data_IF_610839360015
#
_entry.id   IF_610839360015
#
_cell.length_a   1.000
_cell.length_b   1.000
_cell.length_c   1.000
_cell.angle_alpha   90.00
_cell.angle_beta   90.00
_cell.angle_gamma   90.00
#
_symmetry.space_group_name_H-M   'P 1'
#
loop_
_entity.id
_entity.type
_entity.pdbx_description
1 polymer ?
#
# COMPACT_ATOMS: atom_id res chain seq x y z
N UNK A 1 -19.57 17.35 -22.02
CA UNK A 1 -20.98 17.23 -21.76
C UNK A 1 -21.61 15.69 -22.68
N UNK A 2 -21.91 15.01 -22.04
CA UNK A 2 -22.75 13.60 -22.50
C UNK A 2 -23.16 13.20 -23.65
N UNK A 3 -22.51 12.88 -24.61
CA UNK A 3 -23.40 12.85 -26.30
C UNK A 3 -23.96 11.57 -26.06
N UNK A 4 -25.08 11.20 -27.16
CA UNK A 4 -25.91 10.38 -27.43
C UNK A 4 -24.43 8.92 -28.09
N UNK A 5 -23.46 9.69 -28.75
CA UNK A 5 -22.92 8.52 -29.57
C UNK A 5 -21.60 8.64 -28.29
N UNK A 6 -20.93 9.16 -27.25
CA UNK A 6 -19.95 8.42 -26.19
C UNK A 6 -21.30 7.38 -25.96
N UNK A 7 -22.41 7.69 -24.95
CA UNK A 7 -23.01 6.63 -24.33
C UNK A 7 -23.21 5.66 -25.04
N UNK A 8 -23.24 5.44 -25.92
CA UNK A 8 -23.16 4.34 -27.12
C UNK A 8 -21.84 3.82 -27.14
N UNK A 9 -20.97 3.99 -27.38
CA UNK A 9 -19.56 3.97 -27.49
C UNK A 9 -18.93 3.22 -25.93
N UNK A 10 -19.36 3.95 -24.79
CA UNK A 10 -18.94 3.27 -23.45
C UNK A 10 -19.90 1.95 -23.39
N UNK A 11 -21.48 1.56 -24.05
CA UNK A 11 -21.91 0.28 -23.60
C UNK A 11 -21.17 -0.59 -24.79
N UNK A 12 -20.76 -0.18 -25.55
CA UNK A 12 -20.03 -0.69 -26.33
C UNK A 12 -18.66 -1.70 -26.37
N UNK A 13 -18.30 -1.32 -25.27
CA UNK A 13 -17.04 -1.42 -24.56
C UNK A 13 -16.81 -2.69 -23.61
N UNK A 14 -18.37 -2.80 -23.58
CA UNK A 14 -18.95 -4.13 -22.53
C UNK A 14 -19.46 -5.14 -23.55
N UNK A 15 -19.71 -4.71 -24.79
CA UNK A 15 -20.35 -5.99 -25.74
C UNK A 15 -22.04 -5.51 -25.26
N UNK A 16 -22.50 -4.74 -25.08
CA UNK A 16 -23.73 -4.28 -24.80
C UNK A 16 -24.11 -3.29 -25.67
N UNK A 17 -25.62 -3.22 -26.67
CA UNK A 17 -25.85 -2.69 -27.74
C UNK A 17 -27.45 -2.45 -27.17
N UNK A 18 -27.33 -1.24 -26.91
CA UNK A 18 -28.75 -0.48 -25.99
C UNK A 18 -29.46 0.12 -27.05
N UNK A 19 -30.97 0.54 -26.81
CA UNK A 19 -31.79 0.81 -27.64
C UNK A 19 -31.98 2.16 -27.65
N UNK A 20 -32.39 3.09 -28.46
CA UNK A 20 -32.44 4.43 -28.94
C UNK A 20 -33.28 4.98 -27.20
N UNK A 21 -33.73 4.62 -27.02
CA UNK A 21 -35.00 4.78 -25.60
C UNK A 21 -34.06 4.68 -24.05
N UNK A 22 -32.97 3.83 -24.10
CA UNK A 22 -32.13 3.48 -23.11
C UNK A 22 -31.45 4.31 -23.21
N UNK A 23 -30.14 4.85 -24.27
CA UNK A 23 -29.44 5.78 -24.68
C UNK A 23 -29.88 7.20 -24.11
N UNK A 24 -31.19 7.43 -24.49
CA UNK A 24 -32.29 8.49 -23.81
C UNK A 24 -32.27 8.82 -22.49
N UNK A 25 -32.67 7.69 -21.66
CA UNK A 25 -32.63 7.21 -20.41
C UNK A 25 -31.39 8.13 -19.94
N UNK A 26 -30.10 7.19 -20.05
CA UNK A 26 -28.93 7.46 -20.44
C UNK A 26 -28.55 9.14 -19.91
N UNK A 27 -28.90 9.61 -21.14
CA UNK A 27 -28.77 11.30 -21.34
C UNK A 27 -28.96 11.81 -20.13
N UNK A 28 -30.40 11.61 -19.64
CA UNK A 28 -31.25 12.50 -18.93
C UNK A 28 -30.61 12.32 -17.57
N UNK A 29 -30.06 11.17 -17.78
CA UNK A 29 -29.68 10.88 -16.04
C UNK A 29 -27.99 11.53 -15.70
N UNK A 30 -27.38 11.69 -16.96
CA UNK A 30 -26.10 12.30 -16.31
C UNK A 30 -26.59 13.45 -16.80
N UNK A 31 -26.95 14.03 -17.16
CA UNK A 31 -27.75 15.65 -17.25
C UNK A 31 -28.17 16.09 -15.83
N UNK A 32 -29.23 15.37 -15.53
CA UNK A 32 -29.88 15.76 -14.03
C UNK A 32 -28.75 15.23 -12.62
N UNK A 33 -27.71 14.22 -13.02
CA UNK A 33 -27.21 14.15 -11.73
C UNK A 33 -25.63 14.56 -12.11
N UNK A 34 -25.30 15.28 -13.01
CA UNK A 34 -23.81 16.27 -13.28
C UNK A 34 -23.11 14.60 -13.48
N UNK A 35 -22.89 13.67 -13.77
CA UNK A 35 -22.23 12.50 -14.24
C UNK A 35 -21.66 11.86 -15.48
N UNK A 36 -20.65 11.69 -15.67
CA UNK A 36 -20.14 11.68 -16.96
C UNK A 36 -20.56 10.66 -17.63
N UNK A 37 -20.61 10.45 -18.87
CA UNK A 37 -21.23 9.58 -19.87
C UNK A 37 -20.17 7.41 -19.22
N UNK A 38 -18.72 7.89 -19.05
CA UNK A 38 -17.85 6.42 -18.54
C UNK A 38 -18.30 6.72 -17.16
N UNK A 39 -18.73 7.43 -16.17
CA UNK A 39 -19.23 6.39 -14.87
C UNK A 39 -20.37 6.20 -14.80
N UNK A 40 -21.23 6.97 -15.61
CA UNK A 40 -22.89 6.42 -15.58
C UNK A 40 -22.43 4.65 -15.86
N UNK A 41 -21.78 4.29 -17.01
CA UNK A 41 -22.08 3.03 -17.60
C UNK A 41 -21.07 2.24 -16.39
N UNK A 42 -20.06 2.52 -15.99
CA UNK A 42 -19.79 2.00 -15.11
C UNK A 42 -20.42 1.37 -13.66
N UNK A 43 -20.98 2.72 -13.22
CA UNK A 43 -22.06 2.37 -12.41
C UNK A 43 -23.21 1.32 -12.67
N UNK A 44 -24.07 1.29 -13.74
CA UNK A 44 -24.48 0.12 -14.51
C UNK A 44 -23.82 -0.75 -14.53
N UNK A 45 -22.96 -1.04 -14.95
CA UNK A 45 -22.41 -2.23 -14.70
C UNK A 45 -22.18 -3.46 -13.71
N UNK A 46 -21.84 -2.00 -12.51
CA UNK A 46 -21.68 -2.53 -11.10
C UNK A 46 -22.96 -2.62 -10.40
N UNK A 47 -23.95 -2.10 -11.02
CA UNK A 47 -25.50 -2.15 -10.06
C UNK A 47 -25.67 -3.84 -10.90
N UNK A 48 -25.96 -3.77 -12.31
CA UNK A 48 -26.44 -5.32 -12.75
C UNK A 48 -25.57 -6.18 -12.24
N UNK A 49 -24.13 -6.51 -11.81
CA UNK A 49 -23.44 -7.29 -11.41
C UNK A 49 -23.60 -7.99 -10.23
N UNK A 50 -24.49 -6.77 -9.23
CA UNK A 50 -25.17 -7.07 -7.84
C UNK A 50 -26.38 -7.20 -7.88
N UNK A 51 -26.88 -6.54 -8.75
CA UNK A 51 -28.83 -6.66 -8.62
C UNK A 51 -29.42 -7.54 -9.67
N UNK A 52 -29.05 -7.51 -10.70
CA UNK A 52 -29.57 -7.72 -11.75
C UNK A 52 -28.89 -9.48 -12.31
N UNK A 53 -28.24 -10.03 -11.78
CA UNK A 53 -26.97 -10.84 -12.57
C UNK A 53 -26.77 -10.46 -13.90
N UNK A 54 -26.07 -9.42 -14.11
CA UNK A 54 -25.52 -9.20 -15.60
C UNK A 54 -26.91 -8.94 -16.54
N UNK A 55 -28.29 -8.60 -16.11
CA UNK A 55 -29.52 -8.53 -17.43
C UNK A 55 -29.17 -7.21 -18.26
N UNK A 56 -29.62 -6.87 -19.51
CA UNK A 56 -29.43 -5.88 -20.31
C UNK A 56 -30.03 -4.56 -19.82
N UNK A 57 -29.46 -3.42 -20.47
CA UNK A 57 -30.37 -2.25 -19.85
C UNK A 57 -31.49 -2.03 -20.64
N UNK A 58 -32.62 -1.96 -19.78
CA UNK A 58 -33.83 -1.60 -20.16
C UNK A 58 -34.24 -0.01 -19.43
N UNK A 59 -35.18 0.75 -19.77
CA UNK A 59 -35.50 1.61 -19.19
C UNK A 59 -36.04 1.54 -17.81
N UNK A 60 -36.20 0.21 -17.03
CA UNK A 60 -36.98 0.06 -15.83
C UNK A 60 -36.13 -0.58 -14.95
N UNK A 61 -34.58 -1.13 -15.87
CA UNK A 61 -33.63 -1.15 -14.91
C UNK A 61 -32.62 -0.05 -14.71
N UNK A 62 -32.89 1.02 -16.13
CA UNK A 62 -31.85 2.35 -14.95
C UNK A 62 -32.68 3.50 -14.06
N UNK A 63 -34.03 2.98 -14.37
CA UNK A 63 -35.21 3.46 -13.31
C UNK A 63 -35.22 3.04 -11.62
N UNK A 64 -34.79 1.47 -11.61
CA UNK A 64 -35.02 0.85 -10.24
C UNK A 64 -33.49 1.42 -9.92
N UNK A 65 -32.21 1.83 -10.76
CA UNK A 65 -30.69 1.70 -10.35
C UNK A 65 -30.93 3.16 -9.90
N UNK A 66 -32.15 4.26 -10.85
CA UNK A 66 -31.88 5.58 -10.01
C UNK A 66 -32.55 6.22 -8.60
N UNK A 67 -33.28 5.26 -8.55
CA UNK A 67 -34.23 4.96 -7.56
C UNK A 67 -32.87 4.49 -6.07
N UNK A 68 -31.97 3.90 -6.72
CA UNK A 68 -31.13 3.14 -5.55
C UNK A 68 -30.29 4.05 -5.13
N UNK A 69 -29.56 4.19 -6.02
CA UNK A 69 -28.18 4.94 -6.36
C UNK A 69 -28.21 6.25 -5.89
N UNK A 70 -29.02 7.13 -6.71
CA UNK A 70 -28.93 8.79 -7.16
C UNK A 70 -30.74 9.28 -6.21
N UNK A 71 -31.46 8.94 -5.66
CA UNK A 71 -32.92 8.75 -5.03
C UNK A 71 -31.98 9.84 -3.18
N UNK A 72 -31.46 8.65 -2.74
CA UNK A 72 -30.69 8.94 -1.10
C UNK A 72 -29.56 10.54 -1.00
N UNK A 73 -29.44 11.33 -2.67
CA UNK A 73 -28.59 11.99 -2.46
C UNK A 73 -29.05 13.39 -2.96
N UNK A 74 -30.54 13.21 -2.75
CA UNK A 74 -31.70 14.43 -3.41
C UNK A 74 -31.54 15.69 -2.06
N UNK A 75 -31.56 15.23 -0.91
CA UNK A 75 -31.40 16.30 0.14
C UNK A 75 -30.01 17.08 0.24
N UNK A 76 -29.38 16.70 -0.49
CA UNK A 76 -27.73 17.50 0.03
C UNK A 76 -27.61 18.58 -1.98
N UNK A 77 -28.19 18.46 -2.87
CA UNK A 77 -28.47 19.37 -4.33
C UNK A 77 -29.28 20.46 -3.93
N UNK A 78 -30.19 20.82 -3.49
CA UNK A 78 -31.20 21.56 -3.38
C UNK A 78 -30.20 23.36 -2.74
N UNK A 79 -29.06 23.00 -1.65
CA UNK A 79 -28.51 24.14 -1.27
C UNK A 79 -27.36 24.66 -2.16
N UNK A 80 -27.30 24.51 -3.15
CA UNK A 80 -26.78 25.45 -4.25
C UNK A 80 -27.55 25.62 -5.74
N UNK A 81 -27.84 27.03 -5.99
CA UNK A 81 -27.54 28.04 -6.79
C UNK A 81 -26.52 29.18 -6.35
N UNK A 82 -26.34 29.71 -7.65
CA UNK A 82 -24.79 30.42 -7.24
C UNK A 82 -25.35 31.80 -7.84
N UNK A 83 -24.36 32.66 -6.57
CA UNK A 83 -24.06 33.99 -6.24
C UNK A 83 -22.61 34.20 -6.24
N UNK A 84 -22.00 34.84 -7.19
CA UNK A 84 -20.80 35.27 -7.43
C UNK A 84 -20.36 35.60 -6.05
N UNK A 85 -18.79 35.60 -5.79
CA UNK A 85 -17.63 36.07 -5.49
C UNK A 85 -16.35 35.53 -5.52
N UNK A 86 -15.11 36.11 -5.94
CA UNK A 86 -14.33 35.94 -6.28
C UNK A 86 -13.53 34.94 -5.93
N UNK A 87 -12.54 34.17 -7.11
CA UNK A 87 -12.12 33.30 -6.74
C UNK A 87 -10.65 33.74 -6.41
N UNK A 88 -9.76 33.12 -5.30
CA UNK A 88 -8.64 32.77 -5.51
C UNK A 88 -8.24 31.56 -4.57
N UNK A 89 -7.20 31.35 -4.88
CA UNK A 89 -7.20 29.37 -4.97
C UNK A 89 -7.02 28.83 -3.56
N UNK A 90 -8.17 27.73 -3.01
CA UNK A 90 -7.15 26.68 -2.23
C UNK A 90 -7.48 25.51 -2.26
N UNK A 91 -5.91 24.81 -2.23
CA UNK A 91 -5.68 22.88 -2.50
C UNK A 91 -6.78 22.39 -1.27
N UNK A 92 -7.46 21.80 -2.06
CA UNK A 92 -8.20 20.56 -1.20
C UNK A 92 -7.10 19.42 -1.59
N UNK A 93 -6.75 19.26 -0.37
CA UNK A 93 -5.95 17.63 0.26
C UNK A 93 -7.47 16.73 0.46
N UNK A 94 -7.01 15.91 -0.72
CA UNK A 94 -7.75 13.90 0.07
C UNK A 94 -6.94 13.32 0.33
N UNK A 95 -6.85 13.18 1.31
CA UNK A 95 -6.88 11.62 2.22
C UNK A 95 -7.14 11.50 3.24
N UNK A 96 -8.15 10.27 3.19
CA UNK A 96 -9.21 10.10 4.50
C UNK A 96 -7.80 8.80 4.49
N UNK A 97 -7.04 9.82 5.50
CA UNK A 97 -6.65 8.89 6.56
C UNK A 97 -7.38 8.36 7.68
N UNK A 98 -7.53 7.06 7.81
CA UNK A 98 -8.12 6.22 8.70
C UNK A 98 -7.40 6.20 10.03
N UNK A 99 -7.46 7.57 11.05
CA UNK A 99 -6.89 7.64 12.30
C UNK A 99 -7.06 6.54 12.97
N UNK A 100 -6.52 5.53 13.08
CA UNK A 100 -5.60 4.44 13.84
C UNK A 100 -5.44 5.20 14.98
N UNK A 101 -5.74 5.28 15.94
CA UNK A 101 -5.08 5.80 17.51
C UNK A 101 -3.93 5.48 17.61
N UNK A 102 -3.04 6.61 17.67
CA UNK A 102 -1.90 6.12 18.04
C UNK A 102 -1.65 6.26 19.57
N UNK A 103 -0.97 5.02 19.70
CA UNK A 103 -1.06 4.19 21.16
C UNK A 103 0.73 4.91 21.26
N UNK A 104 0.63 6.31 22.05
CA UNK A 104 2.07 6.71 22.93
C UNK A 104 2.76 5.42 23.55
N UNK A 105 4.21 5.32 23.18
CA UNK A 105 5.08 3.90 23.76
C UNK A 105 5.19 4.59 24.86
N UNK A 106 4.78 3.61 25.79
CA UNK A 106 4.62 3.75 27.32
C UNK A 106 5.07 2.05 27.71
N UNK A 107 5.96 2.37 28.18
CA UNK A 107 6.85 0.85 28.31
C UNK A 107 5.88 0.25 29.62
N UNK A 108 5.24 -0.77 29.72
CA UNK A 108 4.62 -1.68 30.71
C UNK A 108 5.38 -1.63 31.87
N UNK A 109 4.70 -1.20 32.96
CA UNK A 109 5.09 -1.56 34.16
C UNK A 109 3.73 -2.44 34.74
N UNK A 110 4.64 -3.41 35.33
CA UNK A 110 3.88 -4.77 35.57
C UNK A 110 2.54 -4.32 36.91
N UNK A 111 1.81 -5.50 36.78
CA UNK A 111 0.97 -5.77 37.41
C UNK A 111 -0.44 -4.86 38.02
N UNK A 112 -1.62 -4.37 37.61
CA UNK A 112 -3.00 -4.52 38.08
C UNK A 112 -3.94 -5.36 37.42
N UNK A 113 -4.83 -6.01 38.42
CA UNK A 113 -5.78 -6.69 37.72
C UNK A 113 -6.71 -6.42 36.86
N UNK A 114 -7.20 -6.91 35.96
CA UNK A 114 -8.36 -6.44 34.96
C UNK A 114 -9.95 -6.40 36.00
N UNK A 115 -10.43 -5.04 36.22
CA UNK A 115 -11.75 -5.11 36.91
C UNK A 115 -12.70 -5.40 35.72
N UNK A 116 -13.71 -6.21 35.43
CA UNK A 116 -14.91 -6.70 34.36
C UNK A 116 -15.89 -5.15 34.84
N UNK A 117 -16.05 -4.11 34.31
CA UNK A 117 -17.39 -3.41 34.08
C UNK A 117 -17.30 -2.27 33.23
N UNK A 118 -18.03 -3.00 32.24
CA UNK A 118 -18.59 -1.68 30.96
C UNK A 118 -19.29 -0.56 31.94
N UNK A 119 -18.89 0.75 31.76
CA UNK A 119 -19.91 1.77 31.90
C UNK A 119 -19.87 2.97 31.21
N UNK A 120 -21.05 2.72 30.42
CA UNK A 120 -21.13 4.19 29.36
C UNK A 120 -21.17 5.33 30.29
N UNK A 121 -20.22 7.23 29.64
CA UNK A 121 -20.51 8.56 30.21
C UNK A 121 -21.63 9.11 29.54
N UNK A 122 -22.87 8.69 30.35
CA UNK A 122 -23.40 9.91 30.10
C UNK A 122 -24.23 10.46 31.45
N UNK A 123 -23.06 11.48 31.88
CA UNK A 123 -23.33 12.76 32.73
C UNK A 123 -22.16 13.74 32.49
N UNK A 124 -23.64 14.97 31.95
CA UNK A 124 -22.78 16.42 32.05
C UNK A 124 -22.45 16.35 33.41
N UNK A 125 -21.18 17.06 33.37
CA UNK A 125 -20.54 17.97 34.22
C UNK A 125 -19.99 19.16 33.50
N UNK A 126 -19.94 20.20 34.50
CA UNK A 126 -20.79 21.74 33.51
C UNK A 126 -19.49 22.35 32.99
N UNK A 127 -19.45 22.79 32.00
CA UNK A 127 -18.34 23.40 30.71
C UNK A 127 -18.63 24.83 30.96
N UNK A 128 -17.85 25.16 32.43
CA UNK A 128 -18.31 26.54 32.62
C UNK A 128 -17.58 27.63 33.43
N UNK A 129 -16.38 27.05 33.55
CA UNK A 129 -15.38 27.80 34.46
C UNK A 129 -13.65 27.52 34.56
N UNK A 130 -13.26 27.15 33.51
CA UNK A 130 -11.89 26.36 33.00
C UNK A 130 -11.59 27.36 31.77
N UNK A 131 -11.61 29.19 31.14
CA UNK A 131 -11.60 29.95 30.42
C UNK A 131 -10.60 30.57 31.49
N UNK A 132 -9.25 30.26 31.69
CA UNK A 132 -8.62 30.92 32.01
C UNK A 132 -7.55 31.36 31.07
N UNK A 133 -7.46 32.28 30.49
CA UNK A 133 -6.68 32.96 29.64
C UNK A 133 -5.10 32.41 29.44
N UNK A 134 -4.76 31.15 29.27
CA UNK A 134 -3.46 31.08 29.13
C UNK A 134 -2.56 31.36 27.62
N UNK A 135 -2.63 32.65 28.18
CA UNK A 135 -1.52 33.14 26.83
C UNK A 135 -0.67 32.10 26.77
N UNK A 136 -0.19 31.49 25.53
CA UNK A 136 0.73 30.37 25.48
C UNK A 136 1.72 31.34 24.90
N UNK A 137 2.64 31.43 26.02
CA UNK A 137 4.11 32.20 25.54
C UNK A 137 4.35 31.07 24.95
N UNK A 138 5.30 30.75 23.54
CA UNK A 138 6.08 30.40 22.90
C UNK A 138 7.05 29.66 23.91
N UNK A 139 7.37 28.93 24.35
CA UNK A 139 8.64 27.87 24.73
C UNK A 139 7.80 27.38 26.03
N UNK A 140 7.00 26.23 25.85
CA UNK A 140 6.94 25.57 26.56
C UNK A 140 8.42 24.46 26.86
N UNK A 141 9.25 24.47 27.63
CA UNK A 141 9.89 23.43 26.82
C UNK A 141 10.11 22.72 26.91
N UNK A 142 10.86 21.43 26.74
CA UNK A 142 11.19 19.97 26.79
C UNK A 142 11.78 19.39 28.03
N UNK A 143 11.34 19.81 29.15
CA UNK A 143 10.97 19.81 30.90
C UNK A 143 11.67 18.34 30.83
N UNK A 144 11.08 17.21 29.88
CA UNK A 144 11.21 15.48 30.46
C UNK A 144 12.46 15.21 29.91
N UNK A 145 12.92 15.78 28.30
CA UNK A 145 14.45 15.30 28.01
C UNK A 145 15.27 15.95 29.16
N UNK A 146 15.46 17.45 29.66
CA UNK A 146 16.46 17.83 30.23
C UNK A 146 16.57 17.20 31.23
N UNK A 147 15.36 16.83 32.19
CA UNK A 147 15.99 15.86 33.15
C UNK A 147 16.20 14.34 33.23
N UNK A 148 15.93 14.08 32.05
CA UNK A 148 16.44 12.36 31.61
C UNK A 148 17.93 11.67 33.15
N UNK A 149 17.73 10.89 33.66
CA UNK A 149 18.57 10.84 34.40
C UNK A 149 19.60 9.26 33.43
N UNK A 150 18.79 8.93 32.65
CA UNK A 150 19.76 8.02 31.73
C UNK A 150 20.81 8.52 30.69
N UNK A 151 21.01 10.12 31.14
CA UNK A 151 21.50 10.60 29.67
C UNK A 151 23.32 9.89 30.16
N UNK A 152 23.57 9.40 28.62
CA UNK A 152 25.01 8.54 27.96
C UNK A 152 24.96 7.27 28.78
N UNK A 153 23.65 6.86 29.13
CA UNK A 153 23.21 5.25 29.47
C UNK A 153 23.86 4.09 28.41
N UNK A 154 24.80 3.72 28.34
CA UNK A 154 24.77 2.47 27.19
C UNK A 154 23.51 1.20 27.41
N UNK A 155 22.80 1.17 26.29
CA UNK A 155 21.76 0.08 26.54
C UNK A 155 21.91 -1.14 25.89
N UNK A 156 22.63 -1.02 24.92
CA UNK A 156 23.26 -2.01 24.16
C UNK A 156 24.17 -2.06 24.07
N UNK A 157 25.20 -3.58 23.89
CA UNK A 157 26.77 -3.34 23.14
C UNK A 157 27.07 -4.40 22.77
N UNK A 158 27.60 -4.51 21.23
CA UNK A 158 28.42 -5.54 20.58
C UNK A 158 29.54 -5.02 20.36
N UNK A 159 30.42 -6.74 20.33
CA UNK A 159 31.50 -6.78 20.21
C UNK A 159 32.65 -6.64 21.45
N UNK A 160 33.41 -5.78 21.41
CA UNK A 160 34.43 -5.70 22.94
C UNK A 160 33.72 -4.57 23.54
N UNK A 161 33.46 -4.98 25.11
CA UNK A 161 32.78 -4.22 25.90
C UNK A 161 33.49 -3.49 26.55
N UNK A 162 34.69 -3.30 26.51
CA UNK A 162 35.81 -2.88 27.32
C UNK A 162 36.23 -1.46 26.27
N UNK A 163 35.72 -1.58 25.08
CA UNK A 163 36.05 -0.14 24.42
C UNK A 163 35.78 1.19 25.47
N UNK A 164 36.97 2.06 24.82
CA UNK A 164 36.45 3.52 25.79
C UNK A 164 36.11 4.56 24.16
N UNK A 165 35.74 4.99 23.76
CA UNK A 165 35.20 5.82 22.87
C UNK A 165 36.03 7.21 23.04
N UNK A 166 36.57 7.96 22.44
CA UNK A 166 37.60 9.64 22.70
C UNK A 166 37.26 9.99 21.01
N UNK A 167 36.86 11.20 20.74
CA UNK A 167 37.32 12.07 20.18
C UNK A 167 38.69 11.99 19.42
N UNK A 168 39.23 12.01 18.13
CA UNK A 168 40.46 12.25 18.07
C UNK A 168 40.68 13.09 16.70
N UNK A 169 41.31 13.81 16.40
CA UNK A 169 41.22 14.19 15.41
C UNK A 169 41.74 13.90 14.06
N UNK A 170 41.48 13.37 13.71
CA UNK A 170 41.47 12.47 12.16
C UNK A 170 41.02 13.33 10.84
N UNK A 171 42.01 13.03 9.94
CA UNK A 171 40.80 13.53 8.51
C UNK A 171 41.15 11.92 8.02
N UNK A 172 39.67 11.63 7.83
CA UNK A 172 38.93 10.39 6.93
C UNK A 172 38.94 10.51 5.33
N UNK A 173 39.39 9.44 4.36
CA UNK A 173 39.21 9.49 3.34
C UNK A 173 37.91 9.30 3.03
N UNK A 174 36.42 9.78 2.59
CA UNK A 174 35.66 9.07 2.54
C UNK A 174 35.23 8.47 1.07
N UNK A 175 34.91 7.86 0.36
CA UNK A 175 34.36 7.38 -0.54
C UNK A 175 33.34 6.82 -0.77
N UNK A 176 32.60 7.09 -1.40
CA UNK A 176 31.45 6.16 -2.17
C UNK A 176 32.00 4.95 -2.48
N UNK A 177 30.81 3.97 -1.86
CA UNK A 177 30.66 2.30 -2.56
C UNK A 177 29.94 2.57 -4.10
N UNK A 178 28.78 3.36 -3.97
CA UNK A 178 28.38 3.20 -5.12
C UNK A 178 27.82 4.70 -5.59
N UNK A 179 28.47 5.35 -7.09
CA UNK A 179 28.53 6.43 -7.11
C UNK A 179 26.81 6.71 -8.09
N UNK A 180 26.13 5.96 -8.19
CA UNK A 180 24.46 5.91 -9.16
C UNK A 180 23.03 6.67 -8.06
N UNK A 181 23.42 7.21 -6.76
CA UNK A 181 23.18 7.28 -5.81
C UNK A 181 22.46 8.47 -6.45
N UNK A 182 20.65 9.11 -6.20
CA UNK A 182 19.99 9.86 -6.36
C UNK A 182 20.73 11.47 -6.58
N UNK A 183 20.88 12.24 -8.11
CA UNK A 183 21.37 13.17 -8.23
C UNK A 183 20.06 14.55 -7.96
N UNK A 184 20.22 15.22 -7.25
CA UNK A 184 19.73 16.73 -6.33
C UNK A 184 18.58 17.40 -7.22
N UNK A 185 18.84 16.96 -8.67
CA UNK A 185 17.88 17.59 -9.34
C UNK A 185 16.94 16.50 -10.31
N UNK A 186 16.31 15.97 -9.37
CA UNK A 186 15.07 14.83 -9.81
C UNK A 186 13.95 15.66 -9.96
N UNK A 187 13.59 15.74 -11.46
CA UNK A 187 13.15 16.77 -12.18
C UNK A 187 11.40 16.34 -12.13
N UNK A 188 10.82 15.42 -11.80
CA UNK A 188 9.49 14.74 -11.58
C UNK A 188 9.05 14.23 -10.55
N UNK A 189 7.60 14.51 -10.34
CA UNK A 189 7.17 14.09 -8.96
C UNK A 189 5.63 13.00 -9.53
N UNK A 190 5.73 12.50 -10.97
CA UNK A 190 4.98 12.01 -11.40
C UNK A 190 5.76 10.27 -11.72
N UNK A 191 5.34 9.55 -11.65
CA UNK A 191 5.69 7.80 -12.59
C UNK A 191 4.63 7.52 -13.09
N UNK A 192 5.49 7.26 -14.52
CA UNK A 192 4.57 6.14 -15.14
C UNK A 192 4.48 4.78 -14.96
N UNK A 193 3.02 4.31 -14.57
CA UNK A 193 3.42 2.93 -14.25
C UNK A 193 3.62 1.71 -15.33
N UNK A 194 3.90 2.11 -16.56
CA UNK A 194 4.99 0.73 -17.32
C UNK A 194 6.15 0.88 -16.96
N UNK A 195 6.74 2.35 -16.97
CA UNK A 195 8.10 2.19 -15.95
C UNK A 195 8.35 1.65 -15.00
N UNK A 196 7.19 1.99 -13.91
CA UNK A 196 7.45 1.29 -12.59
C UNK A 196 7.44 -0.43 -12.72
N UNK A 197 6.55 -0.97 -13.55
CA UNK A 197 6.17 -2.11 -13.87
C UNK A 197 7.45 -3.01 -14.38
N UNK A 198 8.33 -2.29 -15.13
CA UNK A 198 9.28 -2.69 -15.40
C UNK A 198 10.22 -2.70 -14.92
N UNK A 199 10.65 -1.52 -14.34
CA UNK A 199 11.63 -1.82 -13.19
C UNK A 199 11.73 -2.98 -11.66
N UNK A 200 10.51 -2.68 -11.84
CA UNK A 200 10.04 -4.19 -10.62
C UNK A 200 10.74 -5.55 -11.31
N UNK A 201 9.87 -5.53 -12.56
CA UNK A 201 10.13 -6.67 -13.06
C UNK A 201 12.13 -7.27 -12.97
N UNK A 202 12.61 -5.91 -13.89
CA UNK A 202 14.17 -5.86 -13.77
C UNK A 202 14.10 -6.48 -12.64
N UNK A 203 13.81 -5.77 -11.40
CA UNK A 203 14.90 -6.15 -9.82
C UNK A 203 14.58 -7.56 -9.73
N UNK A 204 13.18 -8.01 -10.26
CA UNK A 204 12.85 -9.77 -9.82
C UNK A 204 13.84 -10.72 -10.47
N UNK A 205 14.09 -10.49 -11.76
CA UNK A 205 14.42 -11.36 -12.80
C UNK A 205 15.88 -11.20 -11.86
N UNK A 206 16.55 -10.71 -11.57
CA UNK A 206 17.87 -10.02 -11.49
C UNK A 206 18.08 -11.14 -10.38
N UNK A 207 17.48 -10.80 -9.70
CA UNK A 207 17.59 -11.38 -7.67
C UNK A 207 16.57 -13.59 -8.22
N UNK A 208 16.15 -13.83 -8.88
CA UNK A 208 15.74 -14.41 -9.50
C UNK A 208 16.87 -15.49 -10.29
N UNK A 209 17.43 -14.99 -10.69
CA UNK A 209 19.19 -15.60 -11.76
C UNK A 209 20.05 -15.55 -10.36
N UNK A 210 20.26 -14.60 -10.07
CA UNK A 210 21.25 -14.83 -8.64
C UNK A 210 20.90 -16.02 -7.70
N UNK A 211 19.36 -16.10 -7.38
CA UNK A 211 19.05 -17.69 -6.59
C UNK A 211 18.87 -18.75 -7.67
N UNK A 212 18.76 -18.50 -8.71
CA UNK A 212 19.59 -19.77 -9.25
C UNK A 212 20.56 -20.50 -9.46
N UNK A 213 21.37 -19.90 -9.55
CA UNK A 213 23.32 -19.87 -9.60
C UNK A 213 23.44 -20.26 -8.44
N UNK A 214 23.04 -19.47 -7.14
CA UNK A 214 23.57 -20.10 -6.23
C UNK A 214 23.06 -21.45 -5.47
N UNK A 215 21.42 -21.86 -5.85
CA UNK A 215 21.12 -23.02 -5.48
C UNK A 215 21.32 -23.78 -6.62
N UNK A 216 21.93 -24.14 -7.61
CA UNK A 216 22.39 -24.93 -8.98
C UNK A 216 21.14 -25.21 -9.38
N UNK A 217 19.62 -24.16 -9.45
CA UNK A 217 18.41 -24.47 -10.17
C UNK A 217 18.80 -24.12 -11.79
N UNK A 218 17.68 -25.12 -12.17
CA UNK A 218 17.68 -25.15 -13.77
C UNK A 218 17.00 -24.37 -14.39
N UNK A 219 17.04 -23.27 -15.51
CA UNK A 219 16.40 -22.74 -16.36
C UNK A 219 15.22 -22.97 -17.29
N UNK A 220 14.18 -22.61 -17.14
CA UNK A 220 12.80 -23.19 -17.56
C UNK A 220 13.22 -22.75 -19.25
N UNK A 221 13.10 -23.81 -20.21
CA UNK A 221 13.24 -23.18 -21.55
C UNK A 221 12.24 -22.98 -21.97
N UNK A 222 12.44 -21.56 -22.86
CA UNK A 222 11.10 -20.85 -23.37
C UNK A 222 10.29 -21.94 -24.59
N UNK A 223 11.26 -23.03 -25.03
CA UNK A 223 10.76 -23.57 -25.67
C UNK A 223 10.00 -25.07 -25.55
N UNK A 224 10.35 -25.81 -23.85
CA UNK A 224 9.30 -26.39 -23.17
C UNK A 224 7.86 -25.87 -22.53
N UNK A 225 6.61 -25.90 -23.55
CA UNK A 225 5.95 -25.63 -22.88
C UNK A 225 4.85 -26.83 -22.07
N UNK A 226 5.60 -27.53 -21.80
CA UNK A 226 5.32 -28.36 -20.73
C UNK A 226 5.64 -28.42 -19.30
N UNK A 227 4.59 -27.88 -18.64
CA UNK A 227 4.33 -27.63 -17.43
C UNK A 227 4.28 -28.80 -16.32
N UNK A 228 4.68 -29.75 -17.26
CA UNK A 228 5.20 -31.36 -16.87
C UNK A 228 6.73 -31.27 -16.27
N UNK A 229 7.83 -30.60 -16.88
CA UNK A 229 9.38 -31.04 -17.07
C UNK A 229 9.88 -29.79 -15.90
N UNK A 230 9.59 -29.25 -14.99
CA UNK A 230 9.89 -28.13 -13.89
C UNK A 230 9.08 -27.88 -12.69
N UNK A 231 9.24 -28.46 -11.85
CA UNK A 231 8.19 -27.72 -10.81
C UNK A 231 8.77 -27.04 -9.92
N UNK A 232 9.72 -26.27 -10.86
CA UNK A 232 10.39 -24.92 -9.73
C UNK A 232 9.34 -23.42 -10.72
N UNK A 233 9.21 -22.60 -10.20
CA UNK A 233 8.56 -21.47 -10.42
C UNK A 233 8.69 -20.04 -9.31
N UNK A 234 9.05 -19.34 -10.28
CA UNK A 234 9.93 -17.77 -9.59
C UNK A 234 9.09 -16.67 -9.54
N UNK A 235 8.99 -16.08 -8.50
CA UNK A 235 8.23 -14.73 -8.68
C UNK A 235 8.23 -13.91 -7.26
N UNK A 236 7.33 -13.31 -7.70
CA UNK A 236 7.15 -12.17 -6.00
C UNK A 236 6.17 -12.61 -5.23
N UNK A 237 6.24 -12.63 -3.88
CA UNK A 237 5.04 -12.76 -3.01
C UNK A 237 4.27 -11.44 -2.93
N UNK A 238 2.83 -11.88 -2.96
CA UNK A 238 1.80 -10.75 -2.75
C UNK A 238 0.77 -11.21 -2.28
N UNK A 239 -0.41 -10.32 -2.09
CA UNK A 239 -1.50 -10.85 -0.82
C UNK A 239 -2.84 -10.99 -1.77
N UNK A 240 -3.29 -11.36 -1.18
CA UNK A 240 -4.38 -12.02 -1.87
C UNK A 240 -5.52 -10.41 -1.79
N UNK A 241 -5.30 -10.23 -0.03
CA UNK A 241 -6.03 -8.98 -0.07
C UNK A 241 -5.65 -7.83 0.87
N UNK A 242 -5.76 -6.65 1.06
CA UNK A 242 -5.19 -5.65 1.36
C UNK A 242 -4.72 -5.58 3.20
N UNK A 243 -5.26 -6.86 3.73
CA UNK A 243 -4.46 -7.10 4.95
C UNK A 243 -3.42 -7.84 5.10
N UNK A 244 -3.02 -7.88 6.61
CA UNK A 244 -1.76 -8.60 6.84
C UNK A 244 -1.70 -9.84 6.61
N UNK A 245 -0.43 -9.98 5.98
CA UNK A 245 -0.18 -11.48 4.91
C UNK A 245 -0.59 -12.66 6.13
N UNK A 246 -1.16 -13.58 5.56
CA UNK A 246 -1.29 -14.43 6.47
C UNK A 246 -0.69 -16.15 5.52
N UNK A 247 -1.08 -17.19 6.24
CA UNK A 247 -0.18 -18.82 5.15
C UNK A 247 -1.54 -18.80 4.45
N UNK A 248 -2.32 -18.65 4.56
CA UNK A 248 -3.96 -19.00 3.29
C UNK A 248 -4.17 -17.76 2.54
N UNK A 249 -3.25 -16.60 2.33
CA UNK A 249 -3.43 -15.41 2.00
C UNK A 249 -1.77 -15.33 0.55
N UNK A 250 -1.08 -16.35 0.74
CA UNK A 250 -0.01 -16.05 0.32
C UNK A 250 -0.13 -16.58 -1.08
N UNK A 251 0.42 -15.18 -2.17
CA UNK A 251 0.36 -15.86 -3.74
C UNK A 251 1.61 -15.54 -4.07
N UNK A 252 2.00 -16.05 -4.87
CA UNK A 252 2.86 -15.77 -6.19
C UNK A 252 2.68 -15.12 -7.27
N UNK A 253 3.04 -14.05 -7.14
CA UNK A 253 3.35 -13.59 -8.42
C UNK A 253 4.16 -13.81 -9.86
N UNK A 254 4.07 -14.77 -10.32
CA UNK A 254 5.20 -15.31 -11.40
C UNK A 254 5.57 -13.68 -12.12
N UNK A 255 7.09 -14.57 -13.06
CA UNK A 255 7.60 -13.38 -14.29
C UNK A 255 6.86 -13.21 -15.13
N UNK A 256 7.37 -12.33 -16.39
CA UNK A 256 6.44 -12.07 -17.81
C UNK A 256 6.73 -13.11 -18.26
N UNK A 257 7.32 -14.03 -18.44
CA UNK A 257 7.29 -15.86 -19.23
C UNK A 257 5.80 -16.04 -18.92
N UNK A 258 5.20 -15.93 -17.72
CA UNK A 258 4.30 -16.48 -17.62
C UNK A 258 3.04 -15.64 -16.98
N UNK A 259 3.22 -14.26 -17.93
CA UNK A 259 2.46 -12.80 -18.15
C UNK A 259 1.79 -12.39 -16.41
N UNK A 260 2.92 -12.75 -15.33
CA UNK A 260 2.11 -11.76 -14.10
C UNK A 260 1.08 -12.88 -13.42
N UNK A 261 0.91 -14.10 -14.02
CA UNK A 261 0.27 -14.65 -13.48
C UNK A 261 0.14 -14.76 -12.03
N UNK A 262 -0.97 -14.94 -11.06
CA UNK A 262 -1.01 -14.81 -9.48
C UNK A 262 -1.41 -16.58 -9.64
N UNK A 263 -0.60 -17.41 -8.84
CA UNK A 263 -0.48 -18.78 -8.17
C UNK A 263 -1.20 -18.76 -6.73
N UNK A 264 -1.76 -19.45 -6.07
CA UNK A 264 -1.58 -19.40 -4.42
C UNK A 264 -1.12 -20.48 -3.94
N UNK A 265 -0.06 -20.25 -3.20
CA UNK A 265 0.50 -21.20 -2.58
C UNK A 265 0.10 -21.72 -1.45
N UNK A 266 0.12 -22.87 -1.58
CA UNK A 266 0.03 -23.89 -0.12
C UNK A 266 1.31 -24.79 0.56
N UNK A 267 1.33 -23.73 1.60
CA UNK A 267 2.40 -23.71 2.43
C UNK A 267 2.43 -25.38 3.46
N UNK A 268 1.77 -26.02 3.26
CA UNK A 268 1.23 -27.22 4.34
C UNK A 268 2.79 -28.36 4.82
N UNK A 269 3.39 -28.27 3.24
CA UNK A 269 4.38 -29.41 3.30
C UNK A 269 5.58 -28.31 3.90
N UNK A 270 5.60 -26.80 4.00
CA UNK A 270 6.88 -26.62 4.03
C UNK A 270 7.22 -26.11 6.10
N UNK A 271 7.63 -26.62 6.76
CA UNK A 271 7.90 -26.46 7.98
C UNK A 271 8.81 -25.25 8.60
N UNK A 272 9.12 -24.43 7.57
CA UNK A 272 9.89 -23.61 8.17
C UNK A 272 10.03 -22.25 7.15
N UNK A 273 9.22 -21.21 7.35
CA UNK A 273 9.36 -20.13 5.67
C UNK A 273 9.13 -18.62 6.46
N UNK A 274 9.56 -17.74 5.91
CA UNK A 274 9.34 -16.54 6.34
C UNK A 274 9.54 -15.56 4.82
N UNK A 275 8.24 -15.17 4.99
CA UNK A 275 7.12 -14.72 3.52
C UNK A 275 6.83 -13.19 3.97
N UNK A 276 7.16 -12.41 3.15
CA UNK A 276 6.73 -11.20 3.19
C UNK A 276 6.28 -10.31 1.73
N UNK A 277 5.53 -9.45 1.71
CA UNK A 277 4.88 -8.99 0.39
C UNK A 277 6.11 -8.56 0.00
N UNK A 278 6.54 -8.42 -1.43
CA UNK A 278 7.18 -7.92 -2.46
C UNK A 278 8.47 -8.80 -2.36
N UNK A 279 8.46 -9.96 -1.80
CA UNK A 279 9.71 -10.98 -1.65
C UNK A 279 9.91 -11.25 -3.04
N UNK A 280 11.46 -11.56 -3.28
CA UNK A 280 11.36 -12.33 -4.43
C UNK A 280 11.77 -13.59 -4.10
N UNK A 281 11.12 -14.74 -4.45
CA UNK A 281 11.64 -16.36 -4.60
C UNK A 281 11.24 -17.10 -5.67
N UNK A 282 12.05 -18.18 -5.14
CA UNK A 282 12.12 -19.55 -6.02
C UNK A 282 11.69 -20.42 -5.47
N UNK A 283 10.28 -21.26 -5.88
CA UNK A 283 9.74 -22.37 -5.28
C UNK A 283 9.55 -23.62 -5.91
N UNK A 284 9.80 -24.67 -5.18
CA UNK A 284 9.69 -25.83 -6.12
C UNK A 284 8.39 -26.85 -5.45
N UNK A 285 7.52 -27.16 -6.03
CA UNK A 285 6.58 -27.89 -5.60
C UNK A 285 5.78 -28.55 -7.10
N UNK A 286 4.26 -29.13 -6.67
CA UNK A 286 3.84 -29.51 -7.39
C UNK A 286 2.46 -28.78 -8.19
N UNK A 287 2.01 -28.15 -9.54
CA UNK A 287 1.48 -27.91 -9.76
C UNK A 287 -0.51 -28.71 -9.88
N UNK A 288 -1.32 -27.93 -8.93
CA UNK A 288 -2.74 -29.06 -8.97
C UNK A 288 -3.45 -27.70 -9.71
N UNK A 289 -3.85 -28.59 -10.90
CA UNK A 289 -5.33 -27.91 -11.35
C UNK A 289 -6.35 -28.05 -10.97
N UNK A 290 -6.95 -27.32 -10.58
CA UNK A 290 -8.13 -27.02 -9.73
C UNK A 290 -9.19 -27.25 -10.98
N UNK A 291 -10.44 -28.06 -10.99
CA UNK A 291 -11.33 -28.03 -11.67
C UNK A 291 -12.71 -27.62 -10.69
N UNK A 292 -13.10 -26.77 -11.99
CA UNK A 292 -14.31 -25.41 -11.13
C UNK A 292 -13.57 -24.26 -10.47
N UNK A 293 -14.38 -23.33 -10.64
CA UNK A 293 -13.60 -21.58 -10.25
C UNK A 293 -12.96 -21.81 -9.17
N UNK A 294 -12.08 -22.10 -9.02
CA UNK A 294 -10.97 -22.38 -7.70
C UNK A 294 -9.76 -21.65 -8.37
N UNK A 295 -8.96 -20.93 -7.58
CA UNK A 295 -7.78 -20.45 -7.78
C UNK A 295 -6.96 -21.66 -8.17
N UNK A 296 -5.70 -21.19 -8.93
CA UNK A 296 -4.77 -22.74 -9.17
C UNK A 296 -3.99 -22.95 -8.07
N UNK A 297 -3.44 -23.70 -7.67
CA UNK A 297 -2.81 -24.01 -6.89
C UNK A 297 -1.48 -24.72 -6.80
N UNK A 298 -0.43 -24.40 -5.65
CA UNK A 298 0.84 -24.42 -5.93
C UNK A 298 1.27 -25.42 -4.79
N UNK A 299 1.41 -26.76 -4.16
CA UNK A 299 1.53 -27.36 -3.15
C UNK A 299 3.01 -27.54 -3.15
N UNK A 300 3.36 -26.60 -2.34
CA UNK A 300 5.12 -26.03 -2.04
C UNK A 300 5.99 -26.72 -1.34
N UNK A 301 6.49 -27.40 -2.01
CA UNK A 301 7.59 -29.00 -0.87
C UNK A 301 9.35 -28.05 -0.50
N UNK A 302 9.22 -26.32 -1.46
CA UNK A 302 11.08 -26.23 -1.11
C UNK A 302 10.74 -24.66 -1.39
N UNK A 303 11.49 -23.50 -0.83
CA UNK A 303 11.27 -22.17 -1.53
C UNK A 303 13.13 -21.43 -0.89
N UNK A 304 13.00 -21.24 -2.09
CA UNK A 304 14.58 -20.28 -2.16
C UNK A 304 14.75 -18.99 -1.81
N UNK A 305 14.87 -18.33 -1.62
CA UNK A 305 14.39 -17.10 -1.14
C UNK A 305 16.03 -15.65 -0.81
N UNK A 306 16.93 -16.24 -1.01
CA UNK A 306 18.41 -15.59 -0.74
C UNK A 306 19.33 -16.11 -1.44
N UNK A 307 20.38 -15.14 -1.89
CA UNK A 307 21.60 -14.90 -2.59
C UNK A 307 22.53 -14.54 -1.66
N UNK A 308 23.83 -15.18 -2.79
CA UNK A 308 25.28 -14.33 -1.48
C UNK A 308 25.56 -12.42 -2.60
N UNK A 309 25.24 -11.94 -1.47
CA UNK A 309 25.60 -10.57 -1.67
C UNK A 309 27.42 -10.97 -1.43
N UNK A 310 28.25 -9.72 -2.88
CA UNK A 310 29.53 -9.50 -2.33
C UNK A 310 30.27 -8.37 -2.09
N UNK A 311 30.65 -8.79 -0.62
CA UNK A 311 31.60 -7.90 0.19
C UNK A 311 32.58 -7.46 -0.90
N UNK A 312 32.81 -5.54 -0.46
CA UNK A 312 34.09 -4.82 -0.93
C UNK A 312 35.00 -5.85 -0.62
N UNK A 313 35.66 -6.28 -1.55
CA UNK A 313 37.45 -6.97 -1.54
C UNK A 313 38.27 -6.19 -0.12
N UNK A 314 38.09 -4.57 -0.27
CA UNK A 314 38.78 -4.40 1.02
C UNK A 314 37.64 -4.04 1.85
N UNK A 315 37.71 -4.01 3.54
CA UNK A 315 36.84 -3.73 4.39
C UNK A 315 37.36 -2.21 4.74
N UNK A 316 36.18 -1.25 4.63
CA UNK A 316 36.60 0.11 5.65
C UNK A 316 37.28 -0.28 6.33
N UNK A 317 38.43 1.08 6.67
CA UNK A 317 39.60 1.57 7.76
C UNK A 317 38.18 1.94 8.40
N UNK A 318 37.53 1.32 9.27
CA UNK A 318 36.67 2.23 10.23
C UNK A 318 37.61 2.84 11.58
N UNK A 319 37.92 3.91 11.73
CA UNK A 319 38.63 4.54 12.87
C UNK A 319 37.78 5.39 14.17
N UNK A 320 36.71 4.57 13.97
CA UNK A 320 35.65 4.81 15.29
C UNK A 320 34.56 6.46 14.40
N UNK A 321 33.15 5.64 14.27
CA UNK A 321 31.98 6.73 14.06
C UNK A 321 31.19 6.78 14.61
N UNK A 322 30.19 7.96 14.44
CA UNK A 322 29.35 8.00 15.52
C UNK A 322 27.81 8.63 14.64
N UNK A 323 26.55 7.97 15.00
CA UNK A 323 25.41 8.03 14.05
C UNK A 323 24.09 8.09 15.31
N UNK A 324 24.00 9.20 14.53
CA UNK A 324 22.29 9.59 15.41
C UNK A 324 21.65 9.85 14.09
N UNK A 325 20.25 8.80 14.15
CA UNK A 325 19.22 9.32 13.59
C UNK A 325 18.34 10.06 14.51
N UNK A 326 17.30 11.30 13.28
CA UNK A 326 16.10 11.59 14.17
C UNK A 326 14.96 11.14 14.60
N UNK A 327 13.54 11.74 15.34
CA UNK A 327 13.72 12.93 15.38
C UNK A 327 14.73 13.57 16.45
N UNK A 328 15.59 14.81 15.66
CA UNK A 328 16.59 15.50 16.56
C UNK A 328 16.02 16.09 17.81
N UNK A 329 14.69 16.67 17.66
CA UNK A 329 14.18 17.77 18.65
C UNK A 329 12.68 16.73 19.03
N UNK A 330 12.36 16.83 20.42
CA UNK A 330 11.19 16.00 21.09
C UNK A 330 9.75 17.14 20.91
N UNK A 331 9.98 18.48 20.05
CA UNK A 331 8.89 18.92 19.09
C UNK A 331 8.39 18.40 18.06
N UNK A 332 6.89 18.23 18.24
CA UNK A 332 6.83 17.67 16.63
C UNK A 332 6.56 19.06 15.94
N UNK A 333 7.02 19.25 14.80
CA UNK A 333 6.99 20.73 14.03
C UNK A 333 5.72 21.09 14.01
N UNK A 334 5.09 22.08 14.04
CA UNK A 334 3.89 22.74 13.88
C UNK A 334 4.05 23.37 12.53
N UNK A 335 3.10 22.10 12.04
CA UNK A 335 2.62 22.60 10.54
C UNK A 335 1.94 23.45 10.21
N UNK A 336 2.17 25.03 10.67
CA UNK A 336 2.08 26.38 10.49
C UNK A 336 1.29 26.46 8.80
N UNK A 337 0.27 25.91 7.84
CA UNK A 337 -0.16 25.94 7.21
C UNK A 337 -1.24 27.52 7.29
N UNK A 338 -0.06 27.84 6.32
CA UNK A 338 -0.53 29.93 6.14
C UNK A 338 -1.98 29.80 5.37
#
# INVERSE_FOLDING_TARGET
>A
MASKEEILGQFQLYNINPTSDVIEKCLSLCVSYNIESEELVDQWVAYTSSNLRGEAPTVEHLEKMERKEYQKNKDQVAAKLPSHKDRSPYVVSTHQSSTSKLDAPSTPKSNQTPSSRIQTPIQSKNLANEFKDTISSPGSQVANYSKRVNALAVQCSYGNKETTFKSKPLLPTIKMVFDGGLKANQTFLYEIIGKKGKSLNNMAEDLIVAIRDKYKLGVPNEAENDEEVSNIYAGRIVSDSDGKLNNQSVLLELTQIHMGRTIQLNLSKVDKYSLFPGQVVVVKGDYTKQYKRKKPLLVVQEIFADTDFTLPSEPPLIIEAYIKAPPITSELPSLNFI
#
